data_IF_594373665327
#
_entry.id   IF_594373665327
#
_cell.length_a   1.000
_cell.length_b   1.000
_cell.length_c   1.000
_cell.angle_alpha   90.00
_cell.angle_beta   90.00
_cell.angle_gamma   90.00
#
_symmetry.space_group_name_H-M   'P 1'
#
loop_
_entity.id
_entity.type
_entity.pdbx_description
1 polymer ?
#
# COMPACT_ATOMS: atom_id res chain seq x y z
N UNK A 1 12.93 -2.35 0.46
CA UNK A 1 12.47 -1.74 -0.65
C UNK A 1 11.91 -2.80 -1.85
N UNK A 2 10.34 -2.86 -2.46
CA UNK A 2 10.01 -4.41 -3.37
C UNK A 2 9.84 -3.14 -4.74
N UNK A 3 9.45 -4.16 -5.62
CA UNK A 3 8.80 -3.66 -6.64
C UNK A 3 8.17 -4.87 -7.50
N UNK A 4 6.79 -4.89 -8.43
CA UNK A 4 6.70 -5.73 -9.25
C UNK A 4 6.59 -5.86 -10.65
N UNK A 5 7.29 -6.72 -11.17
CA UNK A 5 7.82 -6.77 -12.74
C UNK A 5 6.91 -7.16 -13.53
N UNK A 6 6.22 -7.13 -14.86
CA UNK A 6 5.98 -7.63 -15.62
C UNK A 6 6.98 -8.28 -17.22
N UNK A 7 6.90 -9.63 -16.68
CA UNK A 7 7.50 -10.31 -17.77
C UNK A 7 7.16 -11.07 -18.84
N UNK A 8 7.09 -10.29 -20.42
CA UNK A 8 6.89 -10.44 -21.52
C UNK A 8 5.12 -9.97 -22.12
N UNK A 9 4.43 -10.34 -22.59
CA UNK A 9 3.16 -9.91 -22.30
C UNK A 9 2.06 -10.58 -21.48
N UNK A 10 2.15 -9.31 -20.86
CA UNK A 10 0.76 -9.80 -19.58
C UNK A 10 -0.63 -8.98 -20.12
N UNK A 11 -1.38 -9.61 -19.80
CA UNK A 11 -2.76 -9.90 -19.45
C UNK A 11 -3.05 -8.13 -19.22
N UNK A 12 -4.17 -7.28 -19.58
CA UNK A 12 -4.35 -5.66 -19.68
C UNK A 12 -5.51 -5.96 -18.03
N UNK A 13 -5.50 -6.98 -17.19
CA UNK A 13 -6.18 -6.77 -15.89
C UNK A 13 -4.83 -7.46 -14.71
N UNK A 14 -3.53 -7.50 -15.45
CA UNK A 14 -2.15 -7.31 -14.58
C UNK A 14 -1.50 -6.52 -14.61
N UNK A 15 -1.49 -5.23 -15.56
CA UNK A 15 -1.29 -4.04 -16.11
C UNK A 15 -2.19 -3.04 -15.22
N UNK A 16 -3.20 -3.20 -14.81
CA UNK A 16 -4.02 -2.60 -13.90
C UNK A 16 -3.68 -2.60 -12.37
N UNK A 17 -3.70 -4.19 -11.79
CA UNK A 17 -3.24 -4.24 -11.15
C UNK A 17 -1.94 -3.83 -10.57
N UNK A 18 -0.37 -3.96 -11.32
CA UNK A 18 0.76 -3.23 -11.32
C UNK A 18 0.39 -1.67 -10.42
N UNK A 19 -0.34 -1.38 -11.77
CA UNK A 19 -0.24 0.28 -11.66
C UNK A 19 -1.24 0.38 -10.52
N UNK A 20 -2.38 0.22 -10.01
CA UNK A 20 -3.35 0.60 -8.75
C UNK A 20 -2.44 0.29 -8.04
N UNK A 21 -1.84 -1.05 -8.04
CA UNK A 21 -0.26 -1.25 -6.52
C UNK A 21 0.27 0.08 -6.19
N UNK A 22 1.19 0.49 -7.24
CA UNK A 22 2.00 1.64 -7.33
C UNK A 22 1.32 2.78 -7.04
N UNK A 23 0.13 3.10 -7.61
CA UNK A 23 -0.91 4.35 -7.43
C UNK A 23 -0.90 4.11 -5.60
N UNK A 24 -1.24 3.54 -5.29
CA UNK A 24 -2.05 3.24 -3.93
C UNK A 24 -0.97 3.15 -2.97
N UNK A 25 0.49 2.82 -3.51
CA UNK A 25 1.68 3.37 -2.66
C UNK A 25 2.26 5.36 -2.73
N UNK A 26 2.18 5.88 -3.67
CA UNK A 26 2.38 6.92 -3.90
C UNK A 26 1.40 7.53 -3.00
N UNK A 27 0.17 7.64 -3.63
CA UNK A 27 -1.00 8.47 -2.33
C UNK A 27 -0.77 8.44 -1.26
N UNK A 28 -0.52 6.75 -0.50
CA UNK A 28 -0.41 6.84 0.63
C UNK A 28 1.30 7.24 1.60
N UNK A 29 2.07 7.91 0.79
CA UNK A 29 3.26 8.59 0.77
C UNK A 29 2.91 9.77 0.64
N UNK A 30 2.31 10.66 -0.19
CA UNK A 30 1.64 12.05 -0.55
C UNK A 30 1.00 12.39 1.17
N UNK A 31 0.22 11.71 1.81
CA UNK A 31 -0.08 12.16 3.22
C UNK A 31 0.74 12.28 4.15
N UNK A 32 2.04 11.34 4.07
CA UNK A 32 3.08 11.08 5.05
C UNK A 32 3.13 12.62 5.40
N UNK A 33 3.19 13.01 6.85
CA UNK A 33 4.05 14.46 7.37
C UNK A 33 3.60 14.62 9.01
N UNK A 34 4.13 15.74 9.93
CA UNK A 34 4.05 15.39 11.04
C UNK A 34 2.52 15.75 11.06
N UNK A 35 1.69 15.41 12.39
CA UNK A 35 0.64 15.25 12.74
C UNK A 35 -0.73 14.13 12.37
N UNK A 36 0.18 13.42 10.84
CA UNK A 36 -0.85 12.34 10.49
C UNK A 36 -0.94 11.36 11.34
N UNK A 37 -1.98 10.32 11.04
CA UNK A 37 -1.89 9.29 11.86
C UNK A 37 -1.42 8.26 10.93
N UNK A 38 -0.74 6.81 11.96
CA UNK A 38 -0.81 5.61 10.71
C UNK A 38 -1.26 5.12 10.56
N UNK A 39 -2.89 5.32 10.83
CA UNK A 39 -4.11 4.63 10.78
C UNK A 39 -4.82 5.10 8.79
N UNK A 40 -4.36 6.47 8.96
CA UNK A 40 -4.92 7.02 7.39
C UNK A 40 -4.43 6.41 5.87
N UNK A 41 -3.10 5.87 6.33
CA UNK A 41 -2.23 5.00 5.37
C UNK A 41 -3.44 3.83 4.90
N UNK A 42 -3.96 3.61 5.67
CA UNK A 42 -4.82 2.12 5.07
C UNK A 42 -6.37 2.53 4.42
N UNK A 43 -6.39 3.59 5.33
CA UNK A 43 -7.84 4.45 4.18
C UNK A 43 -7.64 4.92 3.16
N UNK A 44 -6.29 5.83 2.75
CA UNK A 44 -5.81 6.02 1.72
C UNK A 44 -5.87 4.76 0.47
N UNK A 45 -4.96 3.71 0.86
CA UNK A 45 -4.56 2.73 0.30
C UNK A 45 -5.71 1.96 -0.25
N UNK A 46 -7.00 1.45 0.97
CA UNK A 46 -7.81 0.25 0.68
C UNK A 46 -9.15 1.43 -0.54
N UNK A 47 -9.08 2.65 -0.05
CA UNK A 47 -10.13 3.47 -1.02
C UNK A 47 -9.67 3.61 -2.30
N UNK A 48 -8.15 3.62 -2.45
CA UNK A 48 -7.60 3.35 -4.20
C UNK A 48 -8.09 2.11 -4.67
N UNK A 49 -7.85 0.87 -4.22
CA UNK A 49 -7.62 -0.45 -4.26
C UNK A 49 -9.06 -0.70 -4.85
N UNK A 50 -10.28 -0.40 -4.01
CA UNK A 50 -11.64 -0.48 -3.73
C UNK A 50 -12.56 -0.35 -4.81
N UNK A 51 -12.34 1.16 -5.44
CA UNK A 51 -12.51 1.98 -6.20
C UNK A 51 -12.08 1.78 -7.71
N UNK A 52 -10.96 0.53 -7.94
CA UNK A 52 -10.43 0.29 -9.06
C UNK A 52 -10.89 -1.30 -8.89
N UNK A 53 -11.59 -1.74 -7.95
CA UNK A 53 -12.47 -3.15 -8.16
C UNK A 53 -11.36 -4.49 -7.74
N UNK A 54 -10.45 -4.05 -6.60
CA UNK A 54 -9.04 -4.47 -6.02
C UNK A 54 -9.60 -5.15 -4.43
N UNK A 55 -8.81 -5.85 -3.98
CA UNK A 55 -9.34 -6.10 -2.16
C UNK A 55 -7.55 -5.79 -1.67
N UNK A 56 -7.59 -5.37 -0.68
CA UNK A 56 -6.28 -5.40 0.26
C UNK A 56 -6.33 -5.98 1.60
N UNK A 57 -4.68 -6.68 1.44
CA UNK A 57 -4.25 -7.92 2.35
C UNK A 57 -4.68 -7.19 3.60
N UNK A 58 -5.00 -8.71 4.68
CA UNK A 58 -5.02 -8.04 5.79
C UNK A 58 -3.92 -8.48 7.08
N UNK A 59 -3.51 -9.92 6.20
CA UNK A 59 -2.29 -10.23 7.72
C UNK A 59 -1.20 -10.01 7.60
N UNK A 60 -0.41 -8.89 6.69
CA UNK A 60 0.64 -8.09 6.78
C UNK A 60 0.25 -6.84 6.16
N UNK A 61 1.83 -5.96 7.60
CA UNK A 61 1.76 -4.55 7.34
C UNK A 61 2.70 -3.96 7.30
N UNK A 62 2.95 -2.54 6.98
CA UNK A 62 4.23 -1.99 6.71
C UNK A 62 4.82 -1.68 8.67
N UNK A 63 5.95 -1.38 8.28
CA UNK A 63 6.63 -1.38 9.43
C UNK A 63 7.37 -0.47 10.00
N UNK A 64 8.14 0.03 11.03
CA UNK A 64 9.17 0.88 11.52
C UNK A 64 10.69 0.49 11.35
N UNK A 65 11.44 0.50 10.34
CA UNK A 65 12.72 -0.09 10.45
C UNK A 65 13.68 1.18 10.58
N UNK A 66 14.82 0.68 11.60
CA UNK A 66 16.42 1.50 11.75
C UNK A 66 17.13 0.15 12.42
N UNK A 67 17.59 0.69 13.50
CA UNK A 67 18.59 -0.66 14.25
C UNK A 67 17.72 -2.01 13.75
N UNK A 68 16.25 -2.22 13.91
CA UNK A 68 16.16 -3.35 14.10
C UNK A 68 15.38 -3.35 12.67
N UNK A 69 15.37 -4.83 12.22
CA UNK A 69 14.30 -4.96 10.92
C UNK A 69 13.02 -5.02 10.89
N UNK A 70 11.90 -5.07 12.31
CA UNK A 70 10.74 -5.07 12.26
C UNK A 70 10.64 -3.97 13.58
N UNK A 71 9.86 -3.06 13.86
CA UNK A 71 9.64 -2.68 14.81
C UNK A 71 8.38 -1.46 14.76
N UNK A 72 8.11 -0.87 15.72
CA UNK A 72 6.91 0.00 15.57
C UNK A 72 7.32 1.32 15.13
N UNK A 73 6.35 2.07 14.27
CA UNK A 73 4.92 1.67 14.18
C UNK A 73 4.74 0.22 13.33
N UNK A 74 3.67 -0.23 13.49
CA UNK A 74 2.81 -1.08 12.57
C UNK A 74 2.25 -0.61 11.82
N UNK A 75 1.96 -0.76 10.50
CA UNK A 75 1.67 0.32 9.66
C UNK A 75 0.24 -0.34 8.54
N UNK A 76 -0.82 -0.98 9.03
CA UNK A 76 -1.52 -1.39 7.95
C UNK A 76 -2.06 -0.94 7.22
N UNK A 77 -1.97 -1.28 5.64
CA UNK A 77 -2.85 -1.21 4.34
C UNK A 77 -4.26 -1.27 3.87
N UNK A 78 -5.36 -1.75 5.28
CA UNK A 78 -6.36 -1.54 4.93
C UNK A 78 -7.26 -0.28 6.00
N UNK A 79 -8.05 -0.45 5.36
CA UNK A 79 -9.14 0.79 6.66
C UNK A 79 -9.92 -0.39 7.40
N UNK A 80 -9.64 0.62 8.96
CA UNK A 80 -10.05 0.47 9.91
C UNK A 80 -11.39 0.93 10.61
N UNK A 81 -12.67 0.50 10.26
CA UNK A 81 -13.68 1.34 10.73
C UNK A 81 -14.21 0.39 11.96
#
# INVERSE_FOLDING_TARGET
MNETFLIGDVKPTAKKLVQVTWECLEKSIEIVKPGEKYREIGNVIQKHAQNNGFSVVRSYCGHGIHKLFHTAPSIPHYARF
#
